data_IF_460334238923
#
_entry.id   IF_460334238923
#
_cell.length_a   1.000
_cell.length_b   1.000
_cell.length_c   1.000
_cell.angle_alpha   90.00
_cell.angle_beta   90.00
_cell.angle_gamma   90.00
#
_symmetry.space_group_name_H-M   'P 1'
#
loop_
_entity.id
_entity.type
_entity.pdbx_description
1 polymer ?
#
# COMPACT_ATOMS: atom_id res chain seq x y z
N UNK A 1 24.43 11.34 17.94
CA UNK A 1 24.89 11.10 16.56
C UNK A 1 25.05 9.52 15.81
N UNK A 2 24.55 9.10 15.53
CA UNK A 2 24.62 7.84 14.96
C UNK A 2 25.10 7.27 13.88
N UNK A 3 26.38 7.09 13.44
CA UNK A 3 27.32 7.21 11.95
C UNK A 3 26.04 5.72 11.84
N UNK A 4 26.41 5.41 10.12
CA UNK A 4 26.28 4.34 9.11
C UNK A 4 27.10 2.68 10.08
N UNK A 5 26.55 2.26 10.88
CA UNK A 5 27.41 0.53 11.00
C UNK A 5 28.07 0.44 9.79
N UNK A 6 29.20 -0.04 9.83
CA UNK A 6 29.39 -0.94 8.51
C UNK A 6 28.27 -2.07 8.43
N UNK A 7 28.72 -2.67 7.11
CA UNK A 7 27.77 -3.77 6.33
C UNK A 7 28.51 -4.53 6.47
N UNK A 8 27.89 -5.78 7.17
CA UNK A 8 29.29 -7.03 7.42
C UNK A 8 29.14 -7.35 5.74
N UNK A 9 30.21 -7.86 5.43
CA UNK A 9 30.25 -8.08 4.13
C UNK A 9 29.96 -9.83 4.25
N UNK A 10 28.80 -9.80 3.28
CA UNK A 10 28.52 -11.58 3.14
C UNK A 10 27.00 -11.42 3.44
N UNK A 11 26.81 -10.32 4.25
CA UNK A 11 24.96 -10.30 4.64
C UNK A 11 24.61 -8.73 4.17
N UNK A 12 23.46 -9.21 3.38
CA UNK A 12 22.13 -7.91 2.77
C UNK A 12 21.83 -7.42 3.69
N UNK A 13 21.68 -6.28 4.33
CA UNK A 13 20.54 -6.00 5.44
C UNK A 13 20.04 -4.78 5.15
N UNK A 14 18.37 -5.50 4.71
CA UNK A 14 17.31 -4.82 4.54
C UNK A 14 16.19 -4.07 5.49
N UNK A 15 16.31 -3.07 5.25
CA UNK A 15 15.53 -2.14 5.88
C UNK A 15 14.46 -2.58 6.20
N UNK A 16 13.27 -2.59 7.62
CA UNK A 16 12.34 -3.14 7.40
C UNK A 16 11.16 -1.81 6.49
N UNK A 17 11.71 -0.39 6.55
CA UNK A 17 10.87 0.17 5.80
C UNK A 17 11.34 0.43 4.17
N UNK A 18 12.17 -0.38 3.97
CA UNK A 18 12.30 -0.20 2.94
C UNK A 18 11.38 -1.30 2.34
N UNK A 19 11.65 -2.44 3.02
CA UNK A 19 11.00 -3.96 2.40
C UNK A 19 9.11 -3.64 2.32
N UNK A 20 8.55 -2.71 3.25
CA UNK A 20 7.39 -1.92 3.40
C UNK A 20 7.31 -1.47 2.00
N UNK A 21 7.92 -0.67 1.91
CA UNK A 21 7.32 0.44 0.62
C UNK A 21 7.46 -0.42 -0.58
N UNK A 22 8.89 -1.64 -0.78
CA UNK A 22 8.53 -2.27 -1.94
C UNK A 22 7.09 -3.30 -1.93
N UNK A 23 6.82 -3.75 -1.14
CA UNK A 23 4.96 -4.12 -1.16
C UNK A 23 4.51 -3.66 -0.91
N UNK A 24 3.82 -2.47 -0.38
CA UNK A 24 3.32 -1.75 -0.72
C UNK A 24 2.77 -1.12 -2.31
N UNK A 25 4.33 -0.99 -3.00
CA UNK A 25 4.23 -0.28 -4.42
C UNK A 25 3.58 -1.59 -5.22
N UNK A 26 3.80 -2.89 -4.68
CA UNK A 26 4.02 -3.92 -5.78
C UNK A 26 2.05 -4.20 -4.90
N UNK A 27 1.86 -3.42 -4.09
CA UNK A 27 0.15 -3.64 -3.96
C UNK A 27 -0.46 -2.56 -4.54
N UNK A 28 -0.09 -1.48 -4.66
CA UNK A 28 -0.91 -0.54 -5.44
C UNK A 28 -0.85 -0.79 -6.78
N UNK A 29 0.47 -1.56 -7.55
CA UNK A 29 0.25 -1.64 -9.16
C UNK A 29 -0.49 -2.86 -9.22
N UNK A 30 -0.45 -3.81 -8.32
CA UNK A 30 -2.05 -4.85 -8.62
C UNK A 30 -3.66 -4.24 -8.30
N UNK A 31 -3.45 -3.37 -6.95
CA UNK A 31 -4.97 -3.02 -7.07
C UNK A 31 -5.27 -1.32 -8.00
N UNK A 32 -4.24 -0.96 -8.59
CA UNK A 32 -4.38 -0.01 -9.86
C UNK A 32 -4.80 1.34 -8.92
N UNK A 33 -4.49 1.51 -7.46
CA UNK A 33 -4.16 2.53 -6.86
C UNK A 33 -2.74 3.42 -6.42
N UNK A 34 -3.07 4.63 -6.11
CA UNK A 34 -2.13 5.22 -5.68
C UNK A 34 -1.34 4.88 -4.49
N UNK A 35 0.20 5.33 -4.08
CA UNK A 35 0.85 4.13 -2.98
C UNK A 35 0.48 4.96 -1.96
N UNK A 36 -0.31 6.03 -2.10
CA UNK A 36 -0.69 6.83 -0.25
C UNK A 36 -2.03 6.20 -0.42
N UNK A 37 -2.83 5.25 -0.75
CA UNK A 37 -4.11 4.43 -1.16
C UNK A 37 -3.32 3.41 -0.48
N UNK A 38 -2.30 2.57 0.30
CA UNK A 38 -1.93 1.29 0.40
C UNK A 38 -1.22 1.72 1.51
N UNK A 39 -0.90 0.58 2.56
CA UNK A 39 -0.52 1.20 3.92
C UNK A 39 0.10 -0.76 4.02
N UNK A 40 1.01 -1.01 4.45
CA UNK A 40 1.61 -2.33 4.55
C UNK A 40 2.36 -2.18 6.19
N UNK A 41 1.96 -3.45 7.06
CA UNK A 41 2.52 -3.38 7.95
C UNK A 41 3.25 -4.84 8.36
N UNK A 42 4.75 -4.85 8.08
CA UNK A 42 5.33 -6.00 8.78
C UNK A 42 5.46 -6.54 10.34
N UNK A 43 5.31 -7.73 10.25
CA UNK A 43 5.31 -8.63 11.06
C UNK A 43 6.29 -10.00 11.06
N UNK A 44 6.75 -10.81 12.19
CA UNK A 44 7.47 -11.71 11.92
C UNK A 44 6.42 -12.81 12.53
N UNK A 45 5.94 -13.75 11.55
CA UNK A 45 4.92 -15.00 11.59
C UNK A 45 5.73 -16.26 11.61
N UNK A 46 6.24 -16.37 13.38
CA UNK A 46 6.97 -17.90 13.68
C UNK A 46 8.10 -17.83 12.24
N UNK A 47 9.25 -17.00 12.33
CA UNK A 47 10.07 -17.15 11.23
C UNK A 47 9.70 -17.21 10.26
N UNK A 48 8.69 -16.88 9.54
CA UNK A 48 8.50 -16.09 8.31
C UNK A 48 7.71 -15.17 8.43
N UNK A 49 7.82 -14.48 7.12
CA UNK A 49 7.60 -12.74 6.37
C UNK A 49 6.15 -12.86 6.84
N UNK A 50 5.15 -12.07 7.86
CA UNK A 50 3.94 -11.93 7.87
C UNK A 50 3.87 -10.30 7.61
N UNK A 51 2.66 -10.19 6.45
CA UNK A 51 2.40 -8.91 6.04
C UNK A 51 0.59 -8.74 6.42
N UNK A 52 0.26 -7.84 6.70
CA UNK A 52 -0.80 -6.87 7.06
C UNK A 52 -1.07 -5.59 5.65
N UNK A 53 -1.46 -5.89 5.14
CA UNK A 53 -2.11 -4.98 3.75
C UNK A 53 -3.19 -4.10 3.96
N UNK A 54 -3.55 -2.93 4.12
CA UNK A 54 -4.67 -2.13 4.49
C UNK A 54 -4.70 -1.32 2.85
N UNK A 55 -5.63 -1.25 1.93
CA UNK A 55 -5.55 -0.87 0.42
C UNK A 55 -7.33 -0.15 0.55
N UNK A 56 -7.15 1.25 -0.06
CA UNK A 56 -8.35 2.00 -0.12
C UNK A 56 -8.69 2.21 -1.68
N UNK A 57 -9.60 1.27 -1.97
CA UNK A 57 -9.90 1.47 -3.14
C UNK A 57 -11.34 2.86 -3.83
N UNK A 58 -10.65 3.24 -4.77
CA UNK A 58 -11.90 4.60 -4.75
C UNK A 58 -12.89 3.76 -5.28
N UNK A 59 -14.11 4.73 -5.00
CA UNK A 59 -15.20 4.48 -5.17
C UNK A 59 -15.95 4.26 -7.24
N UNK A 60 -16.30 2.88 -7.32
CA UNK A 60 -16.52 2.84 -8.60
C UNK A 60 -18.00 3.72 -9.21
N UNK A 61 -17.79 4.47 -9.96
CA UNK A 61 -18.96 5.51 -10.66
C UNK A 61 -20.35 4.73 -11.08
N UNK A 62 -21.24 5.04 -10.25
CA UNK A 62 -22.59 4.17 -10.19
C UNK A 62 -23.53 4.29 -11.54
N UNK A 63 -22.45 5.02 -12.77
CA UNK A 63 -23.32 5.57 -13.70
C UNK A 63 -22.03 4.94 -14.84
N UNK A 64 -21.41 4.53 -14.64
CA UNK A 64 -20.47 3.78 -15.75
C UNK A 64 -20.29 2.19 -16.10
N UNK A 65 -20.76 1.90 -17.17
CA UNK A 65 -20.82 0.03 -17.74
C UNK A 65 -19.09 0.11 -17.08
N UNK A 66 -19.39 -0.89 -16.24
CA UNK A 66 -18.52 -1.80 -15.71
C UNK A 66 -18.35 -2.73 -16.89
N UNK A 67 -16.97 -2.34 -17.67
CA UNK A 67 -16.44 -2.96 -18.41
C UNK A 67 -15.97 -4.20 -17.59
N UNK A 68 -15.59 -5.49 -18.20
CA UNK A 68 -14.73 -6.82 -17.58
C UNK A 68 -13.59 -5.91 -17.19
N UNK A 69 -13.57 -5.32 -15.81
CA UNK A 69 -12.98 -5.45 -14.89
C UNK A 69 -12.00 -6.07 -13.70
N UNK A 70 -10.91 -6.87 -13.71
CA UNK A 70 -10.31 -7.50 -12.90
C UNK A 70 -11.54 -7.10 -11.68
N UNK A 71 -11.77 -8.17 -10.58
CA UNK A 71 -12.23 -8.00 -9.59
C UNK A 71 -11.14 -8.07 -8.39
N UNK A 72 -12.12 -7.30 -7.56
CA UNK A 72 -10.94 -6.76 -6.16
C UNK A 72 -10.54 -7.80 -5.98
N UNK A 73 -10.81 -8.95 -5.96
CA UNK A 73 -10.99 -10.44 -5.35
C UNK A 73 -9.34 -11.07 -5.61
N UNK A 74 -9.85 -10.78 -7.58
CA UNK A 74 -8.45 -11.16 -8.48
C UNK A 74 -7.04 -10.47 -8.07
N UNK A 75 -7.63 -8.93 -8.43
CA UNK A 75 -6.22 -7.99 -7.46
C UNK A 75 -5.34 -7.92 -6.57
N UNK A 76 -6.12 -8.65 -5.42
CA UNK A 76 -5.82 -9.57 -4.45
C UNK A 76 -5.14 -11.03 -4.49
N UNK A 77 -5.49 -11.21 -5.61
CA UNK A 77 -4.40 -13.07 -5.89
C UNK A 77 -3.20 -12.48 -6.18
N UNK A 78 -3.21 -11.03 -7.22
CA UNK A 78 -2.36 -10.56 -8.21
C UNK A 78 -1.11 -10.21 -7.10
N UNK A 79 -1.89 -9.26 -6.43
CA UNK A 79 -1.35 -8.54 -5.16
C UNK A 79 -0.40 -9.51 -4.20
N UNK A 80 -0.88 -10.86 -3.68
CA UNK A 80 -0.81 -11.74 -2.64
C UNK A 80 0.34 -13.20 -3.73
N UNK A 81 0.51 -12.84 -4.73
CA UNK A 81 1.63 -13.81 -5.56
C UNK A 81 2.47 -12.98 -5.67
N UNK A 82 2.32 -11.71 -6.11
CA UNK A 82 3.46 -10.45 -6.28
C UNK A 82 4.61 -10.29 -4.87
N UNK A 83 3.75 -10.20 -3.38
CA UNK A 83 4.31 -10.36 -2.09
C UNK A 83 5.28 -11.55 -2.04
N UNK A 84 4.03 -12.89 -1.94
CA UNK A 84 5.18 -13.47 -1.93
C UNK A 84 6.12 -14.16 -2.70
N UNK A 85 6.28 -13.36 -4.11
CA UNK A 85 7.30 -14.08 -4.59
C UNK A 85 8.76 -13.37 -4.63
N UNK A 86 8.11 -11.97 -4.44
CA UNK A 86 9.35 -10.59 -3.67
C UNK A 86 9.42 -11.25 -2.24
N UNK A 87 8.98 -11.45 -1.46
CA UNK A 87 9.84 -11.67 -0.85
C UNK A 87 10.64 -13.00 -0.51
N UNK A 88 10.02 -14.13 -0.94
CA UNK A 88 11.27 -15.24 -1.16
C UNK A 88 12.45 -14.53 -1.95
N UNK A 89 12.23 -13.78 -3.57
CA UNK A 89 13.95 -13.05 -3.84
C UNK A 89 14.34 -12.12 -3.16
N UNK A 90 13.49 -11.43 -2.12
CA UNK A 90 14.57 -10.39 -1.65
C UNK A 90 14.97 -10.87 -0.18
N UNK A 91 14.24 -11.76 0.91
CA UNK A 91 14.52 -11.98 2.08
C UNK A 91 15.25 -13.14 1.87
N UNK A 92 14.68 -14.19 0.69
CA UNK A 92 15.08 -15.62 0.68
C UNK A 92 14.19 -16.43 2.13
N UNK A 93 13.15 -15.94 2.23
CA UNK A 93 12.26 -16.08 3.45
C UNK A 93 10.60 -16.59 2.61
N UNK A 94 9.80 -17.44 3.03
CA UNK A 94 8.49 -17.49 2.81
C UNK A 94 7.85 -16.68 3.62
N UNK A 95 6.46 -16.57 2.71
CA UNK A 95 6.16 -15.40 3.43
C UNK A 95 4.71 -16.45 4.20
N UNK A 96 4.87 -16.18 5.90
CA UNK A 96 3.39 -17.34 6.17
C UNK A 96 2.14 -16.84 6.33
N UNK A 97 1.34 -15.51 6.49
CA UNK A 97 0.57 -14.95 6.64
C UNK A 97 0.33 -13.64 5.80
N UNK A 98 -0.25 -13.35 4.85
CA UNK A 98 -0.69 -12.33 3.95
C UNK A 98 -2.24 -12.00 4.40
N UNK A 99 -2.47 -11.03 5.30
CA UNK A 99 -3.77 -10.41 5.40
C UNK A 99 -3.96 -9.45 4.22
N UNK A 100 -4.76 -8.84 3.82
CA UNK A 100 -5.11 -7.76 2.78
C UNK A 100 -6.75 -7.68 3.22
N UNK A 101 -6.96 -6.20 3.97
CA UNK A 101 -8.17 -5.59 4.16
C UNK A 101 -8.28 -4.79 2.83
N UNK A 102 -9.49 -4.58 2.42
CA UNK A 102 -9.93 -3.84 1.66
C UNK A 102 -11.31 -3.17 1.76
N UNK A 103 -11.03 -1.20 1.94
CA UNK A 103 -11.74 -0.39 2.37
C UNK A 103 -11.99 0.32 1.52
N UNK A 104 -13.21 0.69 1.18
CA UNK A 104 -13.63 1.79 0.31
C UNK A 104 -13.04 3.25 0.88
N UNK A 105 -12.63 3.60 0.07
CA UNK A 105 -12.23 5.03 -0.32
C UNK A 105 -13.55 5.76 0.01
N UNK A 106 -14.28 6.03 0.54
CA UNK A 106 -14.61 7.68 0.77
C UNK A 106 -13.99 8.57 0.48
N UNK A 107 -14.10 9.49 -0.62
CA UNK A 107 -13.32 10.20 -0.86
C UNK A 107 -13.60 11.41 0.69
N UNK A 108 -12.30 11.94 0.70
CA UNK A 108 -11.77 12.76 1.57
C UNK A 108 -12.11 14.03 0.89
N UNK A 109 -13.37 14.78 0.74
CA UNK A 109 -13.58 16.10 0.52
C UNK A 109 -12.31 16.76 0.87
N UNK A 110 -11.70 17.50 -0.16
CA UNK A 110 -10.52 17.72 0.06
C UNK A 110 -11.72 19.83 -0.31
N UNK A 111 -12.61 19.84 0.89
CA UNK A 111 -13.45 21.21 0.72
C UNK A 111 -12.11 22.06 0.35
N UNK A 112 -12.97 23.11 -0.68
CA UNK A 112 -12.27 24.24 -0.71
C UNK A 112 -12.91 24.80 0.22
N UNK A 113 -11.81 25.89 0.85
CA UNK A 113 -12.60 27.25 1.69
C UNK A 113 -13.10 27.85 0.99
N UNK A 114 -14.35 27.82 1.84
CA UNK A 114 -15.15 28.58 1.41
C UNK A 114 -15.38 29.93 1.97
N UNK A 115 -14.11 30.66 1.92
CA UNK A 115 -13.94 31.72 3.35
C UNK A 115 -12.74 32.60 2.42
N UNK A 116 -12.95 32.57 1.18
CA UNK A 116 -12.44 33.60 0.32
C UNK A 116 -13.23 35.02 -0.48
N UNK A 117 -14.48 35.13 0.26
CA UNK A 117 -15.00 36.39 0.10
C UNK A 117 -16.29 37.21 1.10
N UNK A 118 -15.80 37.17 2.08
CA UNK A 118 -16.28 38.27 2.53
C UNK A 118 -15.37 39.36 3.45
N UNK A 119 -14.52 40.23 2.55
CA UNK A 119 -14.98 41.55 3.53
C UNK A 119 -14.44 42.57 2.11
N UNK A 120 -14.92 43.75 2.59
CA UNK A 120 -15.16 44.88 1.87
C UNK A 120 -16.17 45.26 0.92
N UNK A 121 -17.19 45.52 1.11
CA UNK A 121 -17.89 46.23 1.11
C UNK A 121 -18.71 47.31 2.02
N UNK A 122 -18.46 48.16 2.51
CA UNK A 122 -18.94 50.00 2.10
C UNK A 122 -19.74 49.87 3.87
N UNK A 123 -19.69 51.55 3.94
CA UNK A 123 -19.74 52.50 3.06
C UNK A 123 -18.74 53.65 3.25
#
# INVERSE_FOLDING_TARGET
>A
MTGPRPARLGHTRIAPAALRHTIEAVAAGAFGVRGGDVSATLADDAGKLGVDLSVRLPTPQLLGRTGQQQSAFERAGIARQGISSLSRQVTGMDCGRINIRIAGAGRRAIEPRVDAKQDRRKP
#
